data_IF_134269744214
#
_entry.id   IF_134269744214
#
_cell.length_a   1.000
_cell.length_b   1.000
_cell.length_c   1.000
_cell.angle_alpha   90.00
_cell.angle_beta   90.00
_cell.angle_gamma   90.00
#
_symmetry.space_group_name_H-M   'P 1'
#
loop_
_entity.id
_entity.type
_entity.pdbx_description
1 polymer ?
#
# COMPACT_ATOMS: atom_id res chain seq x y z
N UNK A 1 49.91 20.90 28.89
CA UNK A 1 48.82 21.81 29.00
C UNK A 1 48.42 21.81 27.39
N UNK A 2 49.10 21.17 26.34
CA UNK A 2 48.64 21.41 24.83
C UNK A 2 48.22 19.82 24.32
N UNK A 3 47.96 18.80 25.19
CA UNK A 3 47.59 17.53 24.71
C UNK A 3 46.14 17.35 25.32
N UNK A 4 45.84 18.04 25.79
CA UNK A 4 44.08 18.03 26.38
C UNK A 4 43.17 18.70 25.24
N UNK A 5 43.64 19.80 25.01
CA UNK A 5 42.85 20.75 23.58
C UNK A 5 42.20 19.97 22.40
N UNK A 6 43.26 18.73 22.47
CA UNK A 6 42.75 18.09 20.71
C UNK A 6 41.89 16.54 21.27
N UNK A 7 41.93 16.13 22.59
CA UNK A 7 40.54 15.27 22.66
C UNK A 7 39.40 16.09 23.07
N UNK A 8 39.36 17.08 23.39
CA UNK A 8 37.77 18.07 23.57
C UNK A 8 37.39 18.39 22.35
N UNK A 9 38.65 18.80 21.26
CA UNK A 9 37.70 19.15 19.69
C UNK A 9 37.43 17.79 18.88
N UNK A 10 38.53 16.50 19.27
CA UNK A 10 38.16 15.47 18.33
C UNK A 10 37.11 14.92 18.98
N UNK A 11 36.51 15.49 20.63
CA UNK A 11 34.66 14.48 21.10
C UNK A 11 33.94 15.69 20.74
N UNK A 12 33.89 16.84 19.84
CA UNK A 12 32.96 17.61 19.23
C UNK A 12 32.64 17.56 18.17
N UNK A 13 34.25 17.18 17.26
CA UNK A 13 33.71 16.67 15.68
C UNK A 13 33.22 15.20 15.18
N UNK A 14 33.23 14.31 16.08
CA UNK A 14 32.63 13.56 16.33
C UNK A 14 30.82 13.04 16.64
N UNK A 15 30.64 13.90 17.26
CA UNK A 15 29.20 14.17 17.30
C UNK A 15 28.10 14.71 16.42
N UNK A 16 29.07 15.45 15.51
CA UNK A 16 28.55 16.08 13.95
C UNK A 16 28.46 14.39 12.99
N UNK A 17 28.24 13.74 12.97
CA UNK A 17 28.48 12.33 11.72
C UNK A 17 27.30 11.60 12.48
N UNK A 18 26.15 11.48 11.70
CA UNK A 18 24.97 10.98 11.26
C UNK A 18 24.02 10.71 12.29
N UNK A 19 23.55 11.70 12.91
CA UNK A 19 22.08 11.79 12.63
C UNK A 19 21.40 12.18 11.37
N UNK A 20 21.56 10.47 10.60
CA UNK A 20 20.69 10.32 9.24
C UNK A 20 19.57 10.57 9.95
N UNK A 21 18.83 11.70 9.51
CA UNK A 21 17.42 12.04 9.98
C UNK A 21 16.37 10.72 9.07
N UNK A 22 15.80 10.50 9.68
CA UNK A 22 14.92 9.56 9.21
C UNK A 22 14.11 10.21 8.08
N UNK A 23 14.57 9.40 6.46
CA UNK A 23 13.76 9.75 5.41
C UNK A 23 12.44 9.60 5.38
N UNK A 24 11.86 8.79 6.42
CA UNK A 24 9.92 8.21 6.28
C UNK A 24 9.47 8.91 6.64
N UNK A 25 8.08 8.94 6.09
CA UNK A 25 6.74 9.53 6.68
C UNK A 25 5.87 8.72 7.06
N UNK A 26 4.89 9.30 8.02
CA UNK A 26 3.59 9.14 8.69
C UNK A 26 2.70 9.61 8.61
N UNK A 27 0.98 8.82 8.31
CA UNK A 27 -0.13 9.79 8.66
C UNK A 27 -0.87 8.80 9.37
N UNK A 28 -1.69 8.84 10.65
CA UNK A 28 -3.13 8.75 11.37
C UNK A 28 -4.39 9.63 10.56
N UNK A 29 -4.98 8.97 10.05
CA UNK A 29 -6.02 9.63 9.96
C UNK A 29 -7.52 9.04 10.25
N UNK A 30 -8.43 9.78 11.29
CA UNK A 30 -9.56 9.29 11.25
C UNK A 30 -10.09 8.63 9.80
N UNK A 31 -11.28 7.76 9.72
CA UNK A 31 -11.55 7.33 8.17
C UNK A 31 -12.61 7.55 7.85
N UNK A 32 -13.29 8.61 8.85
CA UNK A 32 -14.79 8.71 8.39
C UNK A 32 -14.57 10.37 7.78
N UNK A 33 -13.85 10.81 8.40
CA UNK A 33 -13.79 12.20 8.21
C UNK A 33 -12.44 12.94 7.31
N UNK A 34 -11.65 12.11 7.31
CA UNK A 34 -9.95 12.44 7.00
C UNK A 34 -9.66 13.15 7.72
N UNK A 35 -9.62 13.77 8.52
CA UNK A 35 -8.77 13.95 9.90
C UNK A 35 -7.79 13.78 10.42
N UNK A 36 -6.70 14.63 9.99
CA UNK A 36 -5.27 14.14 10.62
C UNK A 36 -5.32 14.37 12.41
N UNK A 37 -4.85 12.78 12.69
CA UNK A 37 -4.79 12.62 14.25
C UNK A 37 -3.01 12.74 14.80
N UNK A 38 -2.60 12.08 13.79
CA UNK A 38 -1.00 12.27 14.27
C UNK A 38 -0.52 12.03 12.44
N UNK A 39 0.51 12.78 12.36
CA UNK A 39 2.04 13.05 11.12
C UNK A 39 2.97 13.06 11.53
N UNK A 40 4.06 12.95 10.67
CA UNK A 40 5.35 13.18 10.67
C UNK A 40 5.53 13.40 8.86
N UNK A 41 5.90 14.75 8.32
CA UNK A 41 5.94 14.96 6.99
C UNK A 41 5.22 13.88 5.91
N UNK A 42 3.74 13.97 6.26
CA UNK A 42 2.84 13.20 5.85
C UNK A 42 2.66 13.98 4.28
N UNK A 43 2.91 14.82 4.19
CA UNK A 43 3.20 15.71 2.73
C UNK A 43 4.26 15.06 1.88
N UNK A 44 5.15 14.53 2.49
CA UNK A 44 6.79 14.42 1.88
C UNK A 44 6.41 13.42 0.68
N UNK A 45 7.28 13.79 -0.52
CA UNK A 45 6.81 12.62 -1.81
C UNK A 45 7.90 11.61 -1.56
N UNK A 46 7.34 10.60 -1.51
CA UNK A 46 8.40 9.28 -1.91
C UNK A 46 7.13 8.01 -2.70
N UNK A 47 8.28 7.38 -3.07
CA UNK A 47 7.85 6.04 -4.00
C UNK A 47 6.87 5.13 -2.90
N UNK A 48 5.84 4.93 -3.59
CA UNK A 48 5.04 4.11 -2.50
C UNK A 48 4.60 2.83 -2.77
N UNK A 49 6.08 2.05 -3.45
CA UNK A 49 5.83 0.64 -4.00
C UNK A 49 4.51 0.17 -4.43
N UNK A 50 4.10 -1.39 -4.04
CA UNK A 50 2.84 -1.75 -3.70
C UNK A 50 1.40 -1.18 -3.14
N UNK A 51 1.90 -0.15 -2.14
CA UNK A 51 0.25 0.59 -2.05
C UNK A 51 -0.32 0.82 -2.98
N UNK A 52 0.80 1.21 -4.85
CA UNK A 52 0.18 1.87 -5.54
C UNK A 52 -1.21 0.01 -5.97
N UNK A 53 -1.65 -0.79 -5.85
CA UNK A 53 -2.35 -1.40 -5.32
C UNK A 53 -3.50 -1.22 -5.13
N UNK A 54 -3.73 -0.35 -4.11
CA UNK A 54 -4.90 0.02 -3.78
C UNK A 54 -5.81 0.91 -4.62
N UNK A 55 -5.64 1.40 -5.40
CA UNK A 55 -5.95 2.35 -6.24
C UNK A 55 -6.27 1.86 -7.71
N UNK A 56 -5.30 0.58 -7.96
CA UNK A 56 -5.72 -0.51 -8.71
C UNK A 56 -6.79 -1.20 -8.31
N UNK A 57 -6.95 -1.57 -7.38
CA UNK A 57 -8.36 -2.31 -7.17
C UNK A 57 -9.45 -1.65 -7.32
N UNK A 58 -9.61 -0.38 -6.31
CA UNK A 58 -10.64 0.01 -5.97
C UNK A 58 -10.87 0.80 -8.09
N UNK A 59 -10.79 1.15 -8.60
CA UNK A 59 -10.50 1.26 -10.05
C UNK A 59 -11.30 0.06 -10.67
N UNK A 60 -10.72 -0.97 -10.62
CA UNK A 60 -11.03 -2.28 -11.24
C UNK A 60 -12.76 -3.00 -10.75
N UNK A 61 -12.01 -2.50 -9.32
CA UNK A 61 -13.60 -2.58 -8.80
C UNK A 61 -14.94 -1.52 -8.77
N UNK A 62 -14.73 -0.51 -9.46
CA UNK A 62 -15.65 0.42 -9.94
C UNK A 62 -15.76 0.07 -11.20
N UNK A 63 -15.63 -0.68 -12.10
CA UNK A 63 -15.45 -0.78 -13.61
C UNK A 63 -15.39 -2.30 -13.94
N UNK A 64 -15.75 -3.23 -13.12
CA UNK A 64 -16.14 -4.78 -13.16
C UNK A 64 -16.83 -5.31 -11.60
N UNK A 65 -17.66 -6.71 -12.60
CA UNK A 65 -18.11 -7.74 -11.57
C UNK A 65 -17.15 -8.84 -11.55
N UNK A 66 -17.09 -9.43 -10.28
CA UNK A 66 -15.87 -10.17 -9.42
C UNK A 66 -16.53 -11.26 -10.43
N UNK A 67 -17.17 -11.48 -10.97
CA UNK A 67 -17.08 -12.63 -11.76
C UNK A 67 -16.98 -12.87 -12.95
N UNK A 68 -16.71 -11.61 -13.55
CA UNK A 68 -15.99 -11.32 -15.02
C UNK A 68 -14.65 -12.28 -15.31
N UNK A 69 -14.67 -12.61 -16.30
CA UNK A 69 -13.27 -13.36 -16.85
C UNK A 69 -12.41 -12.47 -17.40
N UNK A 70 -11.32 -12.28 -17.36
CA UNK A 70 -10.11 -12.45 -17.92
C UNK A 70 -9.13 -12.88 -18.00
N UNK A 71 -8.96 -12.68 -19.31
CA UNK A 71 -7.78 -13.62 -20.17
C UNK A 71 -6.75 -13.14 -19.72
N UNK A 72 -5.61 -14.05 -19.38
CA UNK A 72 -4.57 -13.26 -19.02
C UNK A 72 -3.42 -13.30 -20.31
N UNK A 73 -3.13 -11.85 -20.64
CA UNK A 73 -1.46 -11.83 -21.63
C UNK A 73 -0.62 -12.33 -21.39
N UNK A 74 0.39 -12.37 -22.14
CA UNK A 74 1.89 -12.67 -22.45
C UNK A 74 2.70 -11.24 -21.82
N UNK A 75 2.13 -10.39 -21.79
CA UNK A 75 2.71 -8.91 -20.97
C UNK A 75 2.57 -8.98 -19.18
N UNK A 76 1.36 -9.50 -18.83
CA UNK A 76 1.13 -9.80 -17.80
C UNK A 76 1.96 -11.14 -17.23
N UNK A 77 2.27 -11.93 -17.65
CA UNK A 77 2.85 -13.29 -17.25
C UNK A 77 4.62 -12.69 -17.11
N UNK A 78 5.17 -12.19 -17.82
CA UNK A 78 6.25 -11.28 -18.05
C UNK A 78 6.67 -10.26 -17.05
N UNK A 79 5.52 -10.20 -15.64
CA UNK A 79 6.25 -8.97 -14.58
C UNK A 79 6.84 -9.13 -13.90
N UNK A 80 7.57 -8.50 -13.55
CA UNK A 80 9.06 -9.03 -12.46
C UNK A 80 7.95 -8.73 -11.22
N UNK A 81 9.11 -9.12 -10.15
CA UNK A 81 8.82 -8.92 -8.77
C UNK A 81 7.50 -10.36 -8.21
N UNK A 82 6.47 -9.87 -7.28
CA UNK A 82 5.71 -10.54 -6.93
C UNK A 82 4.57 -10.93 -7.89
N UNK A 83 5.10 -12.13 -7.96
CA UNK A 83 3.70 -12.64 -8.90
C UNK A 83 2.81 -14.16 -8.14
N UNK A 84 1.58 -14.18 -8.84
CA UNK A 84 0.56 -15.29 -8.34
C UNK A 84 0.99 -16.40 -9.65
N UNK A 85 2.22 -16.29 -9.94
CA UNK A 85 2.65 -17.31 -11.46
C UNK A 85 0.86 -17.70 -12.78
N UNK A 86 1.06 -16.50 -12.96
CA UNK A 86 -0.23 -16.50 -14.23
C UNK A 86 0.45 -16.81 -15.11
N UNK A 87 -0.23 -17.80 -16.10
CA UNK A 87 -0.07 -18.41 -17.33
C UNK A 87 -0.70 -17.74 -18.52
N UNK A 88 0.07 -17.22 -19.48
CA UNK A 88 -0.32 -16.49 -20.78
C UNK A 88 -2.00 -17.56 -21.91
N UNK A 89 -3.01 -17.01 -21.83
CA UNK A 89 -4.04 -17.34 -22.33
C UNK A 89 -5.13 -18.17 -21.11
N UNK A 90 -4.66 -17.87 -19.45
CA UNK A 90 -5.15 -18.70 -18.96
C UNK A 90 -6.71 -17.57 -18.54
N UNK A 91 -7.49 -18.42 -18.63
CA UNK A 91 -9.12 -17.79 -17.74
C UNK A 91 -8.89 -17.30 -16.22
N UNK A 92 -8.88 -16.27 -15.69
CA UNK A 92 -9.22 -16.08 -14.47
C UNK A 92 -10.11 -14.96 -14.03
N UNK A 93 -11.09 -15.19 -12.81
CA UNK A 93 -12.06 -14.28 -12.27
C UNK A 93 -11.19 -12.96 -11.93
N UNK A 94 -12.32 -11.99 -11.93
CA UNK A 94 -11.70 -10.50 -11.33
C UNK A 94 -11.44 -11.00 -10.36
N UNK A 95 -12.20 -11.32 -8.86
CA UNK A 95 -12.56 -11.90 -7.60
C UNK A 95 -10.87 -12.66 -7.67
N UNK A 96 -10.53 -13.74 -8.30
CA UNK A 96 -9.31 -14.23 -7.95
C UNK A 96 -7.99 -13.31 -8.18
N UNK A 97 -8.05 -12.44 -9.55
CA UNK A 97 -7.20 -12.13 -9.64
C UNK A 97 -6.83 -10.46 -8.52
N UNK A 98 -8.05 -9.97 -8.14
CA UNK A 98 -7.99 -9.05 -7.01
C UNK A 98 -7.32 -9.60 -5.63
N UNK A 99 -7.64 -11.28 -5.24
CA UNK A 99 -7.09 -11.33 -4.40
C UNK A 99 -5.64 -11.94 -4.09
N UNK A 100 -5.34 -12.08 -5.38
CA UNK A 100 -4.11 -12.60 -6.31
C UNK A 100 -3.33 -11.17 -5.61
N UNK A 101 -3.49 -9.91 -5.84
CA UNK A 101 -3.17 -9.01 -6.67
C UNK A 101 -3.16 -7.93 -4.65
N UNK A 102 -3.95 -8.38 -4.05
CA UNK A 102 -4.06 -7.65 -2.50
C UNK A 102 -3.25 -8.60 -1.47
N UNK A 103 -3.73 -9.43 -1.45
CA UNK A 103 -2.95 -10.62 -0.36
C UNK A 103 -1.41 -11.36 -0.88
N UNK A 104 -1.49 -11.38 -2.07
CA UNK A 104 -0.23 -11.81 -2.76
C UNK A 104 1.13 -10.82 -3.43
N UNK A 105 0.12 -9.33 -3.84
CA UNK A 105 1.06 -8.47 -4.30
C UNK A 105 1.42 -8.55 -5.88
N UNK A 106 1.20 -9.82 -6.37
CA UNK A 106 0.67 -9.79 -7.56
C UNK A 106 0.63 -8.88 -8.63
N UNK A 107 1.67 -8.59 -9.16
CA UNK A 107 1.85 -7.97 -10.29
C UNK A 107 1.62 -8.45 -11.51
N UNK A 108 1.90 -9.57 -12.17
CA UNK A 108 1.03 -10.22 -12.76
C UNK A 108 -0.32 -10.04 -12.98
N UNK A 109 -1.30 -10.35 -11.69
CA UNK A 109 -2.59 -9.54 -11.87
C UNK A 109 -3.02 -8.51 -11.77
N UNK A 110 -2.28 -7.49 -11.38
CA UNK A 110 -2.20 -6.12 -11.54
C UNK A 110 -2.10 -5.76 -13.09
N UNK A 111 -1.61 -6.15 -14.65
CA UNK A 111 -1.48 -6.03 -15.51
C UNK A 111 -2.49 -6.23 -16.16
N UNK A 112 -2.58 -7.88 -15.60
CA UNK A 112 -3.89 -8.30 -16.08
C UNK A 112 -5.52 -7.78 -16.35
N UNK A 113 -5.69 -7.59 -14.58
CA UNK A 113 -6.51 -6.54 -14.26
C UNK A 113 -6.47 -5.20 -15.31
N UNK A 114 -5.69 -4.31 -15.42
CA UNK A 114 -5.26 -3.40 -15.80
C UNK A 114 -5.77 -3.15 -17.68
N UNK A 115 -5.25 -4.25 -17.84
CA UNK A 115 -5.32 -4.92 -19.52
C UNK A 115 -7.11 -4.82 -20.07
N UNK A 116 -7.28 -5.67 -18.70
CA UNK A 116 -8.88 -6.19 -19.09
C UNK A 116 -9.57 -4.72 -19.06
N UNK A 117 -9.84 -4.12 -17.97
CA UNK A 117 -10.38 -2.82 -17.71
C UNK A 117 -10.19 -1.73 -18.87
N UNK A 118 -9.09 -1.69 -19.39
CA UNK A 118 -8.72 -0.41 -20.14
C UNK A 118 -8.39 -0.43 -21.56
N UNK A 119 -7.88 -1.76 -21.43
CA UNK A 119 -7.64 -2.53 -23.31
C UNK A 119 -5.86 -2.59 -23.35
N UNK A 120 -5.41 -1.66 -22.46
CA UNK A 120 -3.81 -1.81 -22.05
C UNK A 120 -3.48 -1.13 -20.76
N UNK A 121 -1.95 -1.45 -20.20
CA UNK A 121 -1.81 -0.26 -18.92
C UNK A 121 -1.38 0.81 -19.32
N UNK A 122 -1.20 1.24 -20.18
CA UNK A 122 -1.00 2.77 -19.95
C UNK A 122 -2.38 3.63 -20.32
N UNK A 123 -3.17 2.89 -20.91
CA UNK A 123 -4.65 3.58 -21.07
C UNK A 123 -5.46 3.13 -19.18
N UNK A 124 -4.82 2.34 -18.36
CA UNK A 124 -4.92 2.11 -17.40
C UNK A 124 -4.43 3.31 -15.98
N UNK A 125 -2.99 3.27 -16.38
CA UNK A 125 -2.81 4.62 -16.22
C UNK A 125 -3.28 5.91 -16.37
N UNK A 126 -3.72 6.18 -17.34
CA UNK A 126 -4.26 7.59 -17.66
C UNK A 126 -5.23 7.26 -16.50
N UNK A 127 -6.48 6.23 -16.48
CA UNK A 127 -7.08 6.26 -15.71
C UNK A 127 -7.09 6.43 -14.18
N UNK A 128 -6.27 6.06 -13.79
CA UNK A 128 -5.53 6.27 -12.35
C UNK A 128 -5.13 7.69 -12.17
N UNK A 129 -4.67 8.02 -12.81
CA UNK A 129 -3.98 9.70 -12.89
C UNK A 129 -5.47 10.46 -13.01
N UNK A 130 -6.08 10.75 -13.78
CA UNK A 130 -7.94 10.75 -13.85
C UNK A 130 -8.45 10.84 -12.88
N UNK A 131 -8.43 10.03 -12.45
CA UNK A 131 -9.18 9.33 -11.09
C UNK A 131 -8.32 10.05 -9.40
N UNK A 132 -7.19 10.09 -9.18
CA UNK A 132 -6.33 10.42 -8.35
C UNK A 132 -7.03 11.99 -8.48
N UNK A 133 -6.96 12.98 -9.54
CA UNK A 133 -7.24 14.45 -9.84
C UNK A 133 -8.84 14.99 -9.58
N UNK A 134 -9.63 14.02 -9.95
CA UNK A 134 -11.20 13.91 -9.56
C UNK A 134 -11.37 14.09 -7.96
N UNK A 135 -10.97 13.16 -7.05
CA UNK A 135 -10.47 13.19 -5.38
C UNK A 135 -9.81 14.24 -5.25
N UNK A 136 -9.11 14.98 -5.65
CA UNK A 136 -7.99 16.20 -5.21
C UNK A 136 -7.03 15.48 -4.55
N UNK A 137 -6.67 14.03 -4.48
CA UNK A 137 -5.27 13.69 -4.62
C UNK A 137 -4.08 14.52 -5.46
N UNK A 138 -3.56 15.14 -4.86
CA UNK A 138 -2.97 16.51 -5.79
C UNK A 138 -1.07 16.08 -5.44
N UNK A 139 -1.20 15.15 -4.89
CA UNK A 139 0.54 14.84 -4.63
C UNK A 139 1.00 13.64 -5.22
N UNK A 140 0.32 12.98 -6.11
CA UNK A 140 0.44 11.71 -6.45
C UNK A 140 0.30 11.85 -8.08
N UNK A 141 1.58 10.69 -8.37
CA UNK A 141 1.80 10.30 -10.01
C UNK A 141 1.88 9.24 -10.66
N UNK A 142 1.06 8.35 -11.15
CA UNK A 142 1.60 6.89 -11.27
C UNK A 142 1.96 6.47 -12.69
N UNK A 143 3.11 5.78 -12.73
CA UNK A 143 3.45 5.06 -14.12
C UNK A 143 3.11 4.07 -14.29
N UNK A 144 2.83 3.20 -13.33
CA UNK A 144 2.55 1.91 -13.74
C UNK A 144 0.97 1.61 -12.88
N UNK A 145 1.18 0.18 -12.65
CA UNK A 145 -0.39 -0.09 -12.00
C UNK A 145 0.44 -1.17 -10.44
N UNK A 146 1.54 -1.57 -10.67
CA UNK A 146 1.83 -2.21 -9.73
C UNK A 146 2.64 -1.35 -8.30
N UNK A 147 3.12 -0.10 -9.09
CA UNK A 147 4.45 0.01 -8.41
C UNK A 147 5.73 0.05 -7.78
N UNK A 148 6.12 -0.87 -8.93
CA UNK A 148 7.38 -1.18 -9.45
C UNK A 148 8.71 0.19 -10.26
N UNK A 149 7.96 0.76 -10.91
CA UNK A 149 8.08 1.75 -11.71
C UNK A 149 8.42 3.19 -10.55
N UNK A 150 8.15 4.47 -11.12
CA UNK A 150 8.69 5.52 -10.32
C UNK A 150 7.03 6.19 -9.83
N UNK A 151 6.09 5.66 -9.16
CA UNK A 151 4.93 6.10 -8.81
C UNK A 151 5.60 6.76 -7.67
N UNK A 152 5.08 7.30 -6.87
CA UNK A 152 5.19 8.99 -6.39
C UNK A 152 3.94 9.12 -5.89
N UNK A 153 3.84 9.59 -4.45
CA UNK A 153 2.82 9.47 -3.86
C UNK A 153 3.37 10.56 -2.28
N UNK A 154 2.38 10.75 -1.25
CA UNK A 154 2.31 10.83 -0.02
C UNK A 154 1.54 9.95 1.10
N UNK A 155 2.21 10.09 2.30
CA UNK A 155 1.31 9.51 3.36
C UNK A 155 0.05 9.87 3.49
N UNK A 156 -0.26 10.94 3.40
CA UNK A 156 -1.94 11.67 3.18
C UNK A 156 -2.39 11.11 2.35
N UNK A 157 -1.71 11.37 0.50
CA UNK A 157 -2.49 10.61 -0.14
C UNK A 157 -2.70 9.30 -0.32
N UNK A 158 -1.89 8.78 -0.01
CA UNK A 158 -2.91 7.49 -0.41
C UNK A 158 -3.31 6.74 1.49
N UNK A 159 -3.03 7.59 2.18
CA UNK A 159 -4.31 7.15 3.16
C UNK A 159 -5.55 7.68 2.75
N UNK A 160 -6.05 8.52 1.96
CA UNK A 160 -6.98 9.28 1.44
C UNK A 160 -7.57 7.74 0.11
N UNK A 161 -6.66 7.53 -0.36
CA UNK A 161 -7.01 7.05 -1.74
C UNK A 161 -7.39 5.11 -0.63
N UNK A 162 -6.76 5.10 0.28
CA UNK A 162 -6.93 3.83 1.25
C UNK A 162 -8.52 3.36 1.88
N UNK A 163 -8.72 5.17 2.18
CA UNK A 163 -9.83 5.24 2.95
C UNK A 163 -11.32 5.73 1.86
N UNK A 164 -10.82 5.83 0.40
CA UNK A 164 -11.77 5.81 -0.73
C UNK A 164 -12.09 4.51 -1.31
N UNK A 165 -10.89 3.92 -0.86
CA UNK A 165 -11.31 2.13 -1.58
C UNK A 165 -11.96 1.52 -0.11
N UNK A 166 -11.81 1.80 0.83
CA UNK A 166 -12.71 1.13 2.10
C UNK A 166 -14.25 1.40 2.16
N UNK A 167 -14.58 2.15 0.97
CA UNK A 167 -15.83 2.47 0.94
C UNK A 167 -16.53 1.68 -0.29
N UNK A 168 -15.82 1.06 -1.11
CA UNK A 168 -16.42 -0.01 -1.45
C UNK A 168 -15.78 -1.40 -0.67
N UNK A 169 -17.01 -2.01 -0.27
CA UNK A 169 -17.75 -3.43 0.62
C UNK A 169 -16.60 -4.51 -0.27
N UNK A 170 -16.34 -4.73 -1.53
CA UNK A 170 -16.18 -5.69 -1.70
C UNK A 170 -14.01 -5.61 -1.57
N UNK A 171 -13.68 -4.01 -1.68
CA UNK A 171 -12.48 -3.85 -1.55
C UNK A 171 -12.30 -3.84 0.24
N UNK A 172 -12.67 -3.98 0.99
CA UNK A 172 -12.51 -4.08 2.53
C UNK A 172 -12.88 -5.31 2.61
N UNK A 173 -13.17 -6.25 2.36
CA UNK A 173 -13.65 -7.83 2.42
C UNK A 173 -12.22 -8.46 1.93
N UNK A 174 -12.08 -8.32 0.65
CA UNK A 174 -10.74 -8.77 0.14
C UNK A 174 -9.43 -8.44 0.71
N UNK A 175 -9.27 -6.91 1.36
CA UNK A 175 -7.99 -6.54 1.68
C UNK A 175 -7.99 -7.41 2.80
N UNK A 176 -9.48 -7.27 3.89
CA UNK A 176 -9.40 -7.93 5.54
C UNK A 176 -9.09 -9.08 5.63
N UNK A 177 -8.79 -10.19 4.07
CA UNK A 177 -9.11 -11.54 4.66
C UNK A 177 -7.90 -11.98 5.04
N UNK A 178 -8.22 -12.62 5.61
CA UNK A 178 -6.15 -13.42 6.48
C UNK A 178 -5.79 -14.35 5.59
N UNK A 179 -6.34 -15.00 4.55
CA UNK A 179 -6.78 -16.30 3.19
C UNK A 179 -7.63 -15.89 2.70
N UNK A 180 -7.11 -16.68 1.29
CA UNK A 180 -8.00 -16.94 0.48
C UNK A 180 -7.30 -18.45 0.05
N UNK A 181 -8.78 -19.40 -0.53
CA UNK A 181 -8.54 -20.32 -1.25
C UNK A 181 -8.92 -20.14 -2.60
N UNK A 182 -7.73 -19.93 -4.07
CA UNK A 182 -7.78 -19.55 -5.36
C UNK A 182 -8.56 -20.57 -5.96
N UNK A 183 -9.48 -20.19 -6.81
CA UNK A 183 -9.98 -21.11 -8.22
C UNK A 183 -8.89 -21.61 -8.74
N UNK A 184 -7.81 -21.45 -9.14
CA UNK A 184 -6.90 -21.28 -10.62
C UNK A 184 -6.30 -23.00 -10.14
N UNK A 185 -5.86 -23.11 -9.04
CA UNK A 185 -5.21 -24.29 -8.75
C UNK A 185 -5.68 -24.52 -6.95
N UNK A 186 -6.78 -24.35 -6.59
CA UNK A 186 -6.81 -24.50 -5.15
C UNK A 186 -6.05 -24.26 -4.03
N UNK A 187 -4.98 -23.54 -4.27
CA UNK A 187 -3.76 -23.16 -3.25
C UNK A 187 -4.68 -22.16 -2.50
N UNK A 188 -3.52 -21.83 -0.94
CA UNK A 188 -4.38 -20.69 -0.30
C UNK A 188 -3.06 -19.96 -0.26
N UNK A 189 -3.32 -18.53 -0.72
CA UNK A 189 -2.52 -17.69 -0.73
C UNK A 189 -3.28 -16.32 0.63
N UNK A 190 -2.23 -17.01 1.46
CA UNK A 190 -2.29 -16.37 3.17
C UNK A 190 -1.73 -14.95 2.80
N UNK A 191 -2.27 -13.31 3.21
CA UNK A 191 -2.23 -12.47 2.72
C UNK A 191 -1.11 -11.82 3.98
N UNK A 192 0.12 -11.26 2.76
CA UNK A 192 0.88 -10.46 3.42
C UNK A 192 1.12 -9.65 4.46
N UNK A 193 -0.51 -9.30 4.67
CA UNK A 193 -0.66 -8.07 6.17
C UNK A 193 -0.76 -8.87 7.36
N UNK A 194 0.63 -8.83 8.01
CA UNK A 194 0.90 -9.62 9.34
C UNK A 194 -0.29 -9.15 10.24
N UNK A 195 -0.52 -7.68 10.54
CA UNK A 195 -1.76 -7.29 11.30
C UNK A 195 -3.35 -7.82 11.44
N UNK A 196 -3.13 -7.76 9.64
CA UNK A 196 -4.99 -8.46 9.75
C UNK A 196 -4.55 -9.95 9.74
N UNK A 197 -3.64 -10.51 9.46
CA UNK A 197 -3.85 -11.92 9.87
C UNK A 197 -3.60 -12.27 11.30
N UNK A 198 -3.08 -11.45 12.23
CA UNK A 198 -3.13 -11.73 13.81
C UNK A 198 -3.72 -11.08 14.60
N UNK A 199 -4.68 -10.68 13.91
CA UNK A 199 -6.35 -10.30 13.97
C UNK A 199 -5.95 -9.03 14.99
N UNK A 200 -5.23 -8.38 14.69
CA UNK A 200 -4.91 -7.28 15.75
C UNK A 200 -5.53 -6.33 15.24
N UNK A 201 -7.23 -5.62 15.47
CA UNK A 201 -7.79 -4.82 15.55
C UNK A 201 -7.59 -4.37 13.76
N UNK A 202 -6.58 -4.37 13.14
CA UNK A 202 -6.71 -4.38 11.74
C UNK A 202 -7.41 -4.98 10.71
N UNK A 203 -8.31 -4.15 10.27
CA UNK A 203 -9.47 -5.21 9.41
C UNK A 203 -9.45 -4.90 8.02
N UNK A 204 -8.18 -4.62 7.86
CA UNK A 204 -8.04 -4.01 5.94
C UNK A 204 -6.42 -4.03 6.04
N UNK A 205 -5.48 -4.09 5.07
CA UNK A 205 -4.37 -3.43 5.08
C UNK A 205 -3.57 -3.93 3.81
N UNK A 206 -2.69 -2.91 3.35
CA UNK A 206 -1.54 -3.73 2.24
C UNK A 206 -0.59 -3.57 2.32
N UNK A 207 1.07 -3.91 2.10
CA UNK A 207 2.28 -3.90 1.75
C UNK A 207 2.77 -3.26 0.64
N UNK A 208 3.99 -2.33 0.56
CA UNK A 208 4.77 -2.87 -0.05
C UNK A 208 6.38 -2.35 0.15
N UNK A 209 7.08 -2.71 -0.82
CA UNK A 209 8.43 -2.84 -0.86
C UNK A 209 8.93 -2.79 -1.97
N UNK A 210 9.78 -1.63 -2.17
CA UNK A 210 11.01 -2.16 -3.38
C UNK A 210 13.14 -1.75 -2.71
N UNK A 211 13.66 -1.88 -3.46
CA UNK A 211 15.19 -1.26 -2.90
C UNK A 211 15.26 0.04 -2.89
N UNK A 212 14.27 0.74 -3.29
CA UNK A 212 13.94 2.08 -3.60
C UNK A 212 13.38 3.20 -3.19
N UNK A 213 12.15 2.30 -2.41
CA UNK A 213 10.85 2.96 -1.61
C UNK A 213 11.27 2.59 -0.01
N UNK A 214 12.41 1.47 -0.02
CA UNK A 214 11.69 1.07 1.42
C UNK A 214 10.48 0.46 1.84
N UNK A 215 10.61 -0.12 3.57
CA UNK A 215 9.11 -0.87 3.04
C UNK A 215 8.14 0.34 3.36
N UNK A 216 7.08 -0.03 2.97
CA UNK A 216 5.49 1.07 2.89
C UNK A 216 4.05 0.32 3.59
N UNK A 217 3.39 1.04 4.17
CA UNK A 217 2.64 -0.07 4.83
C UNK A 217 1.37 0.88 5.11
N UNK A 218 0.07 0.40 4.23
CA UNK A 218 -1.23 1.19 5.15
C UNK A 218 -2.15 0.14 6.28
N UNK A 219 -3.00 0.21 6.90
CA UNK A 219 -3.19 -0.66 7.80
C UNK A 219 -4.53 0.38 8.09
N UNK A 220 -5.54 -0.79 8.35
CA UNK A 220 -7.34 0.09 8.84
C UNK A 220 -7.41 -0.35 10.02
N UNK A 221 -7.52 0.49 10.98
CA UNK A 221 -7.95 -0.17 12.73
C UNK A 221 -9.15 -0.05 13.09
N UNK A 222 -9.63 -0.69 13.71
CA UNK A 222 -11.14 -0.29 14.36
C UNK A 222 -11.20 -0.12 15.96
N UNK A 223 -11.64 0.83 16.54
CA UNK A 223 -11.92 0.99 17.75
C UNK A 223 -13.06 0.07 17.99
N UNK A 224 -13.51 -0.51 18.89
CA UNK A 224 -14.56 -0.95 19.69
C UNK A 224 -14.86 -0.57 20.71
N UNK A 225 -13.91 0.30 21.25
CA UNK A 225 -14.70 1.43 22.37
C UNK A 225 -15.17 2.65 21.89
N UNK A 226 -14.41 3.61 20.81
CA UNK A 226 -15.09 4.53 20.48
C UNK A 226 -15.88 4.68 19.37
N UNK A 227 -15.90 3.34 18.59
CA UNK A 227 -16.53 2.64 17.41
C UNK A 227 -16.28 3.42 16.74
N UNK A 228 -15.12 3.90 16.45
CA UNK A 228 -14.69 4.18 14.99
C UNK A 228 -13.32 4.13 14.85
N UNK A 229 -13.08 4.27 13.33
CA UNK A 229 -12.10 3.53 12.48
C UNK A 229 -10.91 4.08 12.01
N UNK A 230 -9.62 4.23 11.48
CA UNK A 230 -8.63 4.87 11.43
C UNK A 230 -7.75 4.02 10.53
N UNK A 231 -7.29 5.14 9.63
CA UNK A 231 -5.88 4.72 8.76
C UNK A 231 -4.71 4.96 9.34
N UNK A 232 -3.50 3.88 9.31
CA UNK A 232 -2.25 4.30 9.43
C UNK A 232 -1.23 4.38 8.25
N UNK A 233 -0.25 5.03 7.83
CA UNK A 233 0.23 4.72 6.78
C UNK A 233 1.87 5.20 6.87
N UNK A 234 2.78 4.17 6.87
CA UNK A 234 3.98 4.59 6.68
C UNK A 234 4.75 4.51 5.48
N UNK A 235 5.71 5.20 4.93
CA UNK A 235 6.26 5.34 4.25
C UNK A 235 7.85 5.52 4.65
N UNK A 236 8.88 4.78 3.92
CA UNK A 236 10.05 4.69 4.11
C UNK A 236 10.42 3.74 5.17
N UNK A 237 9.85 3.09 6.50
CA UNK A 237 9.69 2.57 7.23
C UNK A 237 10.22 1.34 7.35
N UNK A 238 11.78 1.12 8.10
CA UNK A 238 12.20 -0.05 8.24
C UNK A 238 11.05 -1.10 9.48
N UNK A 239 11.10 -0.33 10.12
CA UNK A 239 9.98 -0.87 11.59
C UNK A 239 8.42 -0.87 11.62
N UNK A 240 7.96 -0.65 10.15
CA UNK A 240 6.38 -0.18 9.92
C UNK A 240 5.28 -1.17 11.04
N UNK A 241 5.59 -2.70 11.00
CA UNK A 241 4.74 -3.23 11.64
C UNK A 241 4.71 -2.96 13.45
N UNK A 242 6.38 -1.95 13.57
CA UNK A 242 6.01 -1.93 15.31
C UNK A 242 5.42 -0.51 15.26
N UNK A 243 5.89 0.56 14.44
CA UNK A 243 5.64 1.64 14.36
C UNK A 243 3.66 1.76 14.11
N UNK A 244 3.11 1.02 13.50
CA UNK A 244 1.16 0.78 13.14
C UNK A 244 1.19 0.62 14.66
N UNK A 245 1.77 -0.36 15.00
CA UNK A 245 1.23 -0.34 16.33
C UNK A 245 1.03 0.09 17.53
N UNK A 246 2.04 0.51 17.50
CA UNK A 246 2.37 2.26 18.14
C UNK A 246 1.33 3.28 18.16
N UNK A 247 1.17 3.69 16.94
CA UNK A 247 0.36 4.76 16.45
C UNK A 247 -0.91 4.68 16.81
N UNK A 248 -1.25 3.01 16.47
CA UNK A 248 -2.97 3.02 17.05
C UNK A 248 -3.01 2.48 18.25
N UNK A 249 -1.95 2.40 19.03
CA UNK A 249 -1.89 2.24 20.65
C UNK A 249 -2.62 3.80 21.49
N UNK A 250 -1.99 4.70 20.31
CA UNK A 250 -1.82 6.24 20.73
C UNK A 250 -3.69 6.94 20.54
N UNK A 251 -4.01 6.08 19.49
CA UNK A 251 -5.21 6.37 19.76
C UNK A 251 -5.98 5.49 20.40
N UNK A 252 -6.03 4.31 20.04
CA UNK A 252 -7.10 3.57 21.67
C UNK A 252 -6.81 4.18 22.90
N UNK A 253 -6.24 4.59 23.15
CA UNK A 253 -5.82 5.24 24.55
C UNK A 253 -6.48 6.55 24.83
N UNK A 254 -6.76 7.38 23.80
CA UNK A 254 -7.68 8.72 23.74
C UNK A 254 -9.18 8.36 24.01
#
# INVERSE_FOLDING_TARGET
MRRFYYLIVLFFIFNIYLFAQSDRSFVVIDANTNKVLIEEKSNKKHKIASLTKIWTALIVLENSNLDDEVVVSKRATLQQGSSIYLKENQICTIKDLLHGMLLRSGNDASVALAEHIAGSEEKFVKLMNKRAKEFGIKNTKFVDVTGLGNNISTAKDVAIMFELALKNSKFKDISGQSSYKNSLDGQIWKNKHKLVVENSKAFAGKTGYTKQSGRTLATAFYDEKSSKSFIVVTLNEKDDWKVHKSLAQKVFMK
#
